data_IF_297659972341
#
_entry.id   IF_297659972341
#
_cell.length_a   1.000
_cell.length_b   1.000
_cell.length_c   1.000
_cell.angle_alpha   90.00
_cell.angle_beta   90.00
_cell.angle_gamma   90.00
#
_symmetry.space_group_name_H-M   'P 1'
#
loop_
_entity.id
_entity.type
_entity.pdbx_description
1 polymer ?
#
# COMPACT_ATOMS: atom_id res chain seq x y z
N UNK A 1 -64.22 -54.36 35.82
CA UNK A 1 -64.21 -52.73 35.45
C UNK A 1 -62.70 -52.36 36.12
N UNK A 2 -61.92 -52.40 35.07
CA UNK A 2 -59.93 -51.73 35.01
C UNK A 2 -59.53 -50.90 33.73
N UNK A 3 -60.64 -50.84 33.15
CA UNK A 3 -59.85 -50.21 31.45
C UNK A 3 -59.31 -48.92 31.90
N UNK A 4 -60.42 -48.05 32.58
CA UNK A 4 -60.27 -46.92 32.61
C UNK A 4 -58.94 -46.51 33.10
N UNK A 5 -58.53 -46.70 33.98
CA UNK A 5 -56.93 -46.54 34.58
C UNK A 5 -55.46 -47.00 33.14
N UNK A 6 -55.60 -47.51 32.49
CA UNK A 6 -54.83 -47.85 31.47
C UNK A 6 -54.57 -46.77 30.29
N UNK A 7 -55.96 -46.47 30.25
CA UNK A 7 -56.42 -45.36 29.09
C UNK A 7 -55.68 -43.60 29.37
N UNK A 8 -56.39 -43.93 30.95
CA UNK A 8 -56.13 -42.34 31.36
C UNK A 8 -54.30 -42.65 31.52
N UNK A 9 -53.60 -43.38 31.83
CA UNK A 9 -52.06 -43.38 31.72
C UNK A 9 -51.80 -43.11 30.20
N UNK A 10 -52.60 -43.55 29.44
CA UNK A 10 -51.72 -43.23 27.80
C UNK A 10 -52.04 -41.64 27.41
N UNK A 11 -53.33 -41.35 27.46
CA UNK A 11 -53.27 -39.80 27.75
C UNK A 11 -52.70 -39.23 28.22
N UNK A 12 -51.89 -39.02 29.61
CA UNK A 12 -51.36 -38.29 29.91
C UNK A 12 -49.90 -38.56 29.52
N UNK A 13 -49.86 -39.68 29.58
CA UNK A 13 -48.45 -39.89 28.39
C UNK A 13 -47.93 -39.14 27.36
N UNK A 14 -49.61 -39.36 26.40
CA UNK A 14 -49.73 -38.50 25.07
C UNK A 14 -49.58 -36.67 25.78
N UNK A 15 -49.76 -36.35 26.51
CA UNK A 15 -49.69 -35.26 26.39
C UNK A 15 -48.51 -34.53 27.01
N UNK A 16 -48.18 -35.44 28.13
CA UNK A 16 -46.65 -34.90 27.93
C UNK A 16 -45.61 -35.01 27.01
N UNK A 17 -45.76 -36.64 26.21
CA UNK A 17 -45.27 -36.03 24.88
C UNK A 17 -45.31 -34.96 23.67
N UNK A 18 -46.52 -34.41 23.87
CA UNK A 18 -47.11 -33.35 23.07
C UNK A 18 -46.29 -32.48 23.64
N UNK A 19 -46.68 -32.11 24.81
CA UNK A 19 -46.04 -30.79 25.73
C UNK A 19 -44.09 -30.23 25.13
N UNK A 20 -43.52 -31.91 25.45
CA UNK A 20 -41.93 -31.84 25.03
C UNK A 20 -41.84 -31.57 23.58
N UNK A 21 -42.51 -32.48 22.21
CA UNK A 21 -42.44 -32.21 21.02
C UNK A 21 -42.83 -30.20 20.81
N UNK A 22 -44.05 -29.73 21.47
CA UNK A 22 -44.02 -27.76 21.47
C UNK A 22 -42.92 -27.31 21.73
N UNK A 23 -42.27 -27.78 22.76
CA UNK A 23 -41.07 -27.07 23.53
C UNK A 23 -39.54 -27.38 22.81
N UNK A 24 -39.60 -28.41 21.85
CA UNK A 24 -38.71 -28.93 21.33
C UNK A 24 -38.55 -27.83 19.47
N UNK A 25 -40.22 -27.99 19.32
CA UNK A 25 -40.41 -27.07 18.16
C UNK A 25 -39.71 -25.85 17.78
N UNK A 26 -40.40 -25.17 19.84
CA UNK A 26 -39.95 -23.38 19.93
C UNK A 26 -38.26 -23.36 20.09
N UNK A 27 -37.62 -24.38 20.85
CA UNK A 27 -36.16 -24.19 20.54
C UNK A 27 -35.98 -24.39 18.99
N UNK A 28 -36.10 -25.60 18.48
CA UNK A 28 -35.43 -25.41 17.13
C UNK A 28 -36.06 -24.25 15.97
N UNK A 29 -36.87 -23.36 16.21
CA UNK A 29 -37.57 -22.18 15.65
C UNK A 29 -36.79 -21.33 16.32
N UNK A 30 -36.86 -20.77 17.93
CA UNK A 30 -35.16 -20.41 18.52
C UNK A 30 -34.07 -20.28 17.26
N UNK A 31 -33.73 -21.68 17.23
CA UNK A 31 -32.27 -21.64 16.76
C UNK A 31 -32.18 -21.42 15.30
N UNK A 32 -33.00 -21.04 14.51
CA UNK A 32 -33.23 -21.33 12.59
C UNK A 32 -33.41 -19.79 12.84
N UNK A 33 -33.99 -18.98 14.10
CA UNK A 33 -33.78 -17.31 13.68
C UNK A 33 -32.16 -16.96 14.26
N UNK A 34 -31.09 -17.67 15.13
CA UNK A 34 -30.14 -17.75 15.21
C UNK A 34 -29.05 -17.40 13.84
N UNK A 35 -29.45 -18.89 13.28
CA UNK A 35 -29.17 -19.22 11.97
C UNK A 35 -29.53 -18.44 11.03
N UNK A 36 -30.04 -17.52 10.59
CA UNK A 36 -30.68 -16.16 10.08
C UNK A 36 -29.92 -15.21 10.57
N UNK A 37 -29.64 -14.73 11.79
CA UNK A 37 -28.87 -14.00 12.47
C UNK A 37 -27.50 -13.54 11.84
N UNK A 38 -26.67 -15.19 12.08
CA UNK A 38 -25.63 -15.31 11.67
C UNK A 38 -25.25 -15.49 10.31
N UNK A 39 -26.42 -15.79 9.19
CA UNK A 39 -26.02 -15.55 8.18
C UNK A 39 -25.92 -13.89 8.21
N UNK A 40 -27.03 -12.90 8.36
CA UNK A 40 -27.01 -11.67 7.96
C UNK A 40 -25.57 -11.10 8.43
N UNK A 41 -25.20 -11.37 9.80
CA UNK A 41 -23.89 -10.56 10.24
C UNK A 41 -22.65 -11.20 9.07
N UNK A 42 -22.64 -12.34 8.66
CA UNK A 42 -21.55 -12.84 7.65
C UNK A 42 -21.70 -12.36 6.95
N UNK A 43 -22.95 -11.80 6.15
CA UNK A 43 -22.91 -10.74 5.05
C UNK A 43 -22.65 -9.45 5.28
N UNK A 44 -22.69 -8.82 6.53
CA UNK A 44 -21.91 -7.66 6.50
C UNK A 44 -20.59 -7.57 7.08
N UNK A 45 -20.27 -8.50 7.71
CA UNK A 45 -18.59 -8.99 7.82
C UNK A 45 -17.97 -9.09 6.19
N UNK A 46 -18.69 -9.79 5.52
CA UNK A 46 -17.92 -9.82 3.58
C UNK A 46 -18.00 -8.64 3.16
N UNK A 47 -18.96 -8.17 3.23
CA UNK A 47 -19.18 -6.50 2.89
C UNK A 47 -18.00 -5.48 3.40
N UNK A 48 -17.73 -5.69 4.25
CA UNK A 48 -16.76 -4.87 5.40
C UNK A 48 -15.26 -5.13 4.99
N UNK A 49 -15.21 -6.60 4.69
CA UNK A 49 -13.64 -6.97 4.53
C UNK A 49 -13.42 -6.44 2.97
N UNK A 50 -14.35 -6.57 1.98
CA UNK A 50 -14.44 -6.24 0.54
C UNK A 50 -13.99 -4.54 0.57
N UNK A 51 -14.67 -4.29 1.31
CA UNK A 51 -14.47 -2.76 1.74
C UNK A 51 -12.97 -2.55 1.94
N UNK A 52 -12.74 -2.99 2.84
CA UNK A 52 -11.35 -2.91 3.96
C UNK A 52 -10.30 -3.37 2.60
N UNK A 53 -10.50 -4.07 1.75
CA UNK A 53 -9.42 -4.73 0.98
C UNK A 53 -9.31 -3.74 -0.06
N UNK A 54 -10.39 -3.46 -0.70
CA UNK A 54 -10.07 -2.19 -1.48
C UNK A 54 -9.55 -0.84 -0.89
N UNK A 55 -9.87 -0.96 0.22
CA UNK A 55 -9.12 0.78 0.97
C UNK A 55 -7.91 0.08 0.78
N UNK A 56 -7.19 -1.02 1.24
CA UNK A 56 -5.76 -1.40 1.54
C UNK A 56 -5.28 -1.33 0.27
N UNK A 57 -5.61 -2.11 -0.75
CA UNK A 57 -5.27 -1.96 -2.64
C UNK A 57 -4.97 -0.25 -2.66
N UNK A 58 -6.00 0.90 -2.62
CA UNK A 58 -5.53 1.69 -2.48
C UNK A 58 -4.73 2.54 -2.28
N UNK A 59 -4.37 2.10 -1.04
CA UNK A 59 -3.21 2.30 -0.15
C UNK A 59 -1.42 1.91 -1.12
N UNK A 60 -2.05 0.78 -1.22
CA UNK A 60 -0.83 -0.37 -2.20
C UNK A 60 -0.73 0.29 -3.22
N UNK A 61 -1.60 1.16 -3.81
CA UNK A 61 -0.95 1.97 -5.32
C UNK A 61 0.02 2.51 -5.05
N UNK A 62 1.42 2.65 -5.55
CA UNK A 62 2.90 3.62 -5.30
C UNK A 62 2.60 4.68 -4.62
N UNK A 63 2.25 5.38 -3.74
CA UNK A 63 1.91 6.43 -2.93
C UNK A 63 3.18 7.06 -2.90
N UNK A 64 3.73 6.42 -2.50
CA UNK A 64 5.32 6.73 -1.67
C UNK A 64 6.27 6.89 -3.53
N UNK A 65 6.15 6.05 -3.95
CA UNK A 65 7.00 6.47 -5.51
C UNK A 65 6.13 7.81 -6.12
N UNK A 66 5.19 7.86 -6.16
CA UNK A 66 4.75 9.42 -7.10
C UNK A 66 5.06 10.79 -5.98
N UNK A 67 5.42 10.72 -4.50
CA UNK A 67 6.12 11.73 -3.93
C UNK A 67 6.67 12.61 -4.51
N UNK A 68 6.41 13.93 -4.78
CA UNK A 68 7.26 15.05 -5.71
C UNK A 68 7.58 16.04 -4.25
N UNK A 69 9.20 16.55 -4.02
CA UNK A 69 9.64 17.32 -3.26
C UNK A 69 8.99 19.07 -4.36
N UNK A 70 7.71 19.70 -3.67
CA UNK A 70 7.24 20.47 -4.30
C UNK A 70 8.39 21.92 -3.91
N UNK A 71 9.21 22.14 -2.33
CA UNK A 71 10.00 22.99 -1.88
C UNK A 71 11.49 22.30 -1.40
N UNK A 72 12.38 21.86 -1.97
CA UNK A 72 13.44 21.74 -1.01
C UNK A 72 13.98 22.03 -0.07
N UNK A 73 14.37 21.68 1.04
CA UNK A 73 14.97 22.21 2.16
C UNK A 73 16.59 21.87 2.10
N UNK A 74 17.23 23.13 2.15
CA UNK A 74 18.90 22.62 2.51
C UNK A 74 19.54 22.59 3.17
N UNK A 75 18.50 22.71 4.31
CA UNK A 75 19.22 22.31 5.64
C UNK A 75 20.04 21.03 5.83
N UNK A 76 21.00 21.65 6.90
CA UNK A 76 21.58 19.65 6.92
C UNK A 76 20.72 19.08 8.24
N UNK A 77 20.98 17.40 7.71
CA UNK A 77 20.16 16.70 8.99
C UNK A 77 21.21 16.44 10.12
N UNK A 78 22.10 16.48 9.76
CA UNK A 78 22.97 16.86 11.23
C UNK A 78 22.61 17.75 12.18
N UNK A 79 22.26 18.95 11.37
CA UNK A 79 22.07 20.32 12.66
C UNK A 79 20.92 20.24 13.30
N UNK A 80 19.46 19.36 12.76
CA UNK A 80 18.69 19.01 13.40
C UNK A 80 18.65 18.46 14.26
N UNK A 81 17.51 18.90 15.02
CA UNK A 81 16.86 17.95 16.64
C UNK A 81 16.05 16.54 16.43
N UNK A 82 16.15 15.68 16.76
CA UNK A 82 15.52 14.32 17.09
C UNK A 82 16.35 13.48 16.92
N UNK A 83 15.34 12.17 15.65
CA UNK A 83 16.27 11.04 16.30
C UNK A 83 16.34 10.34 14.69
N UNK A 84 16.72 9.69 14.00
CA UNK A 84 16.80 8.82 12.84
C UNK A 84 15.64 8.58 11.63
N UNK A 85 14.62 8.71 12.73
CA UNK A 85 13.23 8.60 11.79
C UNK A 85 12.78 9.96 11.49
N UNK A 86 12.81 11.03 12.52
CA UNK A 86 12.22 12.30 12.56
C UNK A 86 13.15 13.35 13.25
N UNK A 87 13.21 14.67 12.85
CA UNK A 87 13.79 15.56 12.66
C UNK A 87 13.39 16.89 13.12
N UNK A 88 13.17 17.89 13.57
CA UNK A 88 12.54 19.45 13.83
C UNK A 88 13.62 20.25 12.96
N UNK A 89 13.65 20.84 11.99
CA UNK A 89 14.04 21.61 11.42
C UNK A 89 13.62 23.07 11.79
N UNK A 90 14.61 23.93 12.37
CA UNK A 90 14.52 25.22 12.99
C UNK A 90 14.15 26.33 11.34
N UNK A 91 14.58 25.63 10.34
CA UNK A 91 14.62 26.85 9.18
C UNK A 91 13.26 26.86 8.35
N UNK A 92 12.49 25.35 8.74
CA UNK A 92 11.61 25.33 7.75
C UNK A 92 10.21 25.41 8.58
N UNK A 93 10.49 25.00 9.90
CA UNK A 93 9.43 24.95 11.44
C UNK A 93 8.23 23.45 10.74
N UNK A 94 9.44 22.46 10.45
CA UNK A 94 8.25 21.38 10.31
C UNK A 94 9.36 20.35 10.52
N UNK A 95 9.00 18.94 10.87
CA UNK A 95 9.28 17.80 10.84
C UNK A 95 9.94 17.46 9.65
N UNK A 96 10.86 16.72 9.94
CA UNK A 96 11.42 16.23 8.48
C UNK A 96 11.87 15.00 8.82
N UNK A 97 10.75 13.91 7.84
CA UNK A 97 11.08 12.37 8.16
C UNK A 97 11.78 12.16 7.20
N UNK A 98 12.60 11.03 7.76
CA UNK A 98 13.30 10.26 6.52
C UNK A 98 12.90 8.68 6.19
N UNK A 99 11.89 8.93 5.25
CA UNK A 99 11.98 7.99 4.58
C UNK A 99 12.46 6.43 4.65
N UNK A 100 13.91 6.70 4.56
CA UNK A 100 15.21 5.69 4.22
C UNK A 100 15.65 4.82 5.41
N UNK A 101 14.81 5.86 6.86
CA UNK A 101 15.17 4.63 8.21
C UNK A 101 13.36 4.19 8.57
N UNK A 102 12.71 4.43 7.75
CA UNK A 102 11.02 3.74 7.79
C UNK A 102 10.61 2.64 6.51
N UNK A 103 9.84 1.68 7.24
CA UNK A 103 9.31 0.66 6.48
C UNK A 103 8.48 1.68 5.27
N UNK A 104 8.02 0.70 4.42
CA UNK A 104 6.72 1.34 3.41
C UNK A 104 6.01 1.70 3.95
N UNK A 105 5.14 0.91 4.79
CA UNK A 105 3.85 0.99 5.58
C UNK A 105 4.26 2.20 6.67
N UNK A 106 5.01 2.23 7.22
CA UNK A 106 5.50 3.27 8.37
C UNK A 106 5.48 4.66 7.48
N UNK A 107 5.83 4.80 6.45
CA UNK A 107 6.05 5.91 5.76
C UNK A 107 5.15 6.68 4.87
N UNK A 108 3.99 5.38 4.43
CA UNK A 108 2.69 5.55 4.51
C UNK A 108 1.42 6.19 5.36
N UNK A 109 1.94 5.94 6.33
CA UNK A 109 0.64 6.20 7.48
C UNK A 109 1.19 7.47 7.81
N UNK A 110 2.56 7.69 8.05
CA UNK A 110 2.82 8.93 8.64
C UNK A 110 2.21 9.87 7.73
N UNK A 111 2.64 10.03 6.25
CA UNK A 111 1.90 10.59 5.14
C UNK A 111 0.46 11.10 4.99
N UNK A 112 -0.34 9.65 5.59
CA UNK A 112 -1.60 10.31 5.67
C UNK A 112 -1.94 10.66 6.91
N UNK A 113 -1.51 10.33 7.79
CA UNK A 113 -1.79 11.00 9.29
C UNK A 113 -1.56 12.91 8.98
N UNK A 114 -0.58 13.15 8.02
CA UNK A 114 -0.22 14.55 8.02
C UNK A 114 -0.52 15.17 6.82
N UNK A 115 -1.84 14.10 5.72
CA UNK A 115 -2.34 15.16 5.10
C UNK A 115 -1.20 15.42 4.14
N UNK A 116 -0.19 14.92 3.61
CA UNK A 116 1.35 15.51 2.47
C UNK A 116 1.79 16.84 3.26
N UNK A 117 1.19 17.63 4.44
CA UNK A 117 1.79 18.66 5.09
C UNK A 117 3.10 18.51 5.71
N UNK A 118 4.04 17.71 5.68
CA UNK A 118 5.11 16.84 5.96
C UNK A 118 6.02 17.35 5.03
N UNK A 119 7.75 17.54 5.59
CA UNK A 119 8.81 17.71 4.95
C UNK A 119 9.64 16.34 4.71
N UNK A 120 10.17 16.04 3.89
CA UNK A 120 10.25 14.75 4.03
C UNK A 120 12.03 14.22 3.01
N UNK A 121 12.65 13.39 3.83
CA UNK A 121 13.87 13.41 3.66
C UNK A 121 13.59 11.70 2.59
N UNK A 122 13.90 11.43 1.20
CA UNK A 122 13.43 10.37 0.32
C UNK A 122 15.09 10.30 -0.79
N UNK A 123 15.07 9.13 -0.42
CA UNK A 123 16.19 8.85 -1.61
C UNK A 123 15.39 7.70 -2.53
N UNK A 124 15.74 8.35 -4.04
CA UNK A 124 15.36 7.93 -5.49
C UNK A 124 16.32 6.96 -6.13
N UNK A 125 15.43 5.70 -6.28
CA UNK A 125 16.59 5.03 -7.48
C UNK A 125 16.09 5.32 -8.75
N UNK A 126 17.27 4.88 -9.87
CA UNK A 126 17.10 5.39 -11.78
C UNK A 126 15.64 4.26 -11.95
N UNK A 127 14.78 3.78 -11.31
CA UNK A 127 13.74 3.44 -11.59
C UNK A 127 12.72 4.32 -11.07
N UNK A 128 13.01 5.04 -10.01
CA UNK A 128 12.28 6.00 -9.60
C UNK A 128 11.08 5.68 -8.62
N UNK A 129 11.71 4.20 -7.77
CA UNK A 129 11.53 4.13 -6.40
C UNK A 129 12.13 4.46 -5.15
N UNK A 130 11.47 4.86 -4.26
CA UNK A 130 11.68 5.32 -3.23
C UNK A 130 12.25 4.48 -2.11
N UNK A 131 13.43 4.80 -2.33
CA UNK A 131 14.63 3.85 -0.75
C UNK A 131 13.64 3.64 0.54
N UNK A 132 12.96 3.01 1.03
CA UNK A 132 12.92 2.63 2.72
C UNK A 132 13.48 1.42 3.45
N UNK A 133 13.48 1.02 4.79
CA UNK A 133 13.87 0.09 5.06
C UNK A 133 13.36 -1.00 4.73
N UNK A 134 12.74 -1.14 4.30
CA UNK A 134 12.51 -2.90 3.67
C UNK A 134 12.76 -2.89 2.31
N UNK A 135 13.77 -2.14 1.79
CA UNK A 135 13.48 -2.40 0.24
C UNK A 135 14.16 -3.44 -0.12
N UNK A 136 13.79 -4.19 -0.93
CA UNK A 136 13.28 -5.66 -1.07
C UNK A 136 14.75 -6.39 -2.05
N UNK A 137 15.59 -4.90 -2.14
CA UNK A 137 16.43 -5.07 -2.80
C UNK A 137 18.16 -4.79 -2.06
N UNK A 138 17.80 -3.89 -1.05
CA UNK A 138 18.40 -3.74 0.15
C UNK A 138 18.66 -4.51 1.04
N UNK A 139 17.85 -5.15 1.13
CA UNK A 139 17.47 -6.95 1.91
C UNK A 139 17.73 -7.60 1.59
N UNK A 140 17.66 -7.72 -0.07
CA UNK A 140 18.76 -8.96 -1.09
C UNK A 140 19.82 -8.69 -0.83
N UNK A 141 20.54 -7.71 -0.88
CA UNK A 141 22.00 -7.10 -1.21
C UNK A 141 22.76 -7.48 -0.07
N UNK A 142 22.02 -7.25 1.04
CA UNK A 142 22.45 -7.41 2.59
C UNK A 142 22.44 -9.20 2.76
N UNK A 143 21.48 -9.87 2.47
CA UNK A 143 21.82 -11.49 2.23
C UNK A 143 22.65 -11.51 1.52
N UNK A 144 22.59 -11.64 0.57
CA UNK A 144 24.15 -11.66 -0.55
C UNK A 144 25.24 -11.75 -0.14
N UNK A 145 25.67 -10.50 0.64
CA UNK A 145 26.60 -10.16 0.66
C UNK A 145 26.64 -10.77 2.39
N UNK A 146 25.70 -10.74 2.92
CA UNK A 146 26.15 -11.86 4.55
C UNK A 146 26.95 -13.72 4.00
N UNK A 147 25.45 -14.04 3.04
CA UNK A 147 26.04 -15.19 2.45
C UNK A 147 27.28 -15.25 1.97
N UNK A 148 27.78 -14.28 1.35
CA UNK A 148 29.41 -14.25 0.54
C UNK A 148 30.20 -14.09 1.71
N UNK A 149 30.12 -13.14 2.69
CA UNK A 149 31.14 -13.20 3.72
C UNK A 149 31.44 -15.04 4.16
N UNK A 150 29.70 -15.21 4.46
CA UNK A 150 29.98 -16.92 5.19
C UNK A 150 30.79 -17.61 4.27
N UNK A 151 30.62 -17.79 2.79
CA UNK A 151 31.16 -18.45 1.96
C UNK A 151 32.42 -18.29 1.84
N UNK A 152 33.27 -17.09 2.14
CA UNK A 152 34.50 -16.37 2.10
C UNK A 152 35.35 -16.96 3.11
N UNK A 153 34.67 -17.27 4.02
CA UNK A 153 34.68 -17.39 5.67
C UNK A 153 34.87 -18.84 5.82
N UNK A 154 34.38 -19.70 4.85
CA UNK A 154 34.49 -20.89 4.85
C UNK A 154 35.58 -21.48 3.89
N UNK A 155 36.02 -21.15 2.30
CA UNK A 155 37.15 -21.33 2.03
C UNK A 155 38.46 -20.97 2.49
N UNK A 156 38.33 -19.64 3.53
CA UNK A 156 39.67 -19.61 4.07
C UNK A 156 40.35 -20.19 5.16
N UNK A 157 39.50 -21.02 5.90
CA UNK A 157 39.47 -22.24 6.81
C UNK A 157 40.05 -23.27 6.32
N UNK A 158 39.93 -23.62 4.92
CA UNK A 158 40.30 -24.93 4.23
C UNK A 158 41.25 -24.68 3.47
N UNK A 159 41.78 -23.97 3.33
CA UNK A 159 43.38 -23.48 2.30
C UNK A 159 44.10 -22.24 3.05
N UNK A 160 45.34 -22.61 3.89
CA UNK A 160 46.58 -22.94 3.85
C UNK A 160 46.88 -21.77 4.55
N UNK A 161 47.90 -21.71 5.67
CA UNK A 161 48.85 -21.30 6.34
C UNK A 161 49.74 -21.22 5.29
N UNK A 162 49.99 -19.98 4.63
CA UNK A 162 51.18 -19.71 3.81
C UNK A 162 50.93 -18.20 3.07
N UNK A 163 50.24 -17.30 3.94
CA UNK A 163 50.99 -16.01 2.95
C UNK A 163 51.03 -14.93 3.94
N UNK A 164 51.98 -14.51 4.73
CA UNK A 164 51.92 -12.62 5.40
C UNK A 164 52.09 -12.26 4.30
N UNK A 165 51.90 -10.88 3.98
CA UNK A 165 52.40 -9.87 3.11
C UNK A 165 51.30 -9.89 2.20
N UNK A 166 50.39 -9.01 1.90
CA UNK A 166 50.30 -7.71 1.20
C UNK A 166 49.44 -6.71 1.56
N UNK A 167 49.77 -5.83 2.15
CA UNK A 167 48.77 -4.57 2.55
C UNK A 167 48.91 -3.89 0.72
N UNK A 168 47.13 -3.47 0.75
CA UNK A 168 46.81 -3.13 -0.05
C UNK A 168 45.83 -1.75 0.55
N UNK A 169 46.27 -0.76 0.97
CA UNK A 169 45.11 0.12 1.06
C UNK A 169 44.10 0.78 0.09
N UNK A 170 42.99 1.12 0.78
CA UNK A 170 41.32 1.64 -0.24
C UNK A 170 40.69 2.17 0.75
N UNK A 171 41.19 3.70 0.25
CA UNK A 171 40.60 4.89 0.26
C UNK A 171 39.42 4.95 -0.07
N UNK A 172 38.12 4.88 0.88
CA UNK A 172 36.81 5.61 0.69
C UNK A 172 36.78 6.87 0.49
N UNK A 173 37.07 7.29 -0.94
CA UNK A 173 36.87 8.83 -1.08
C UNK A 173 34.82 9.18 -0.44
N UNK A 174 35.26 9.52 0.39
CA UNK A 174 33.83 10.30 0.84
C UNK A 174 33.77 11.77 0.16
N UNK A 175 32.62 11.95 -0.93
CA UNK A 175 32.16 12.69 -1.26
C UNK A 175 31.19 13.46 -1.01
N UNK A 176 31.18 14.37 -0.18
CA UNK A 176 29.93 15.00 0.41
C UNK A 176 29.80 16.62 -0.21
N UNK A 177 28.88 17.13 -0.88
CA UNK A 177 28.95 18.35 -1.66
C UNK A 177 27.61 18.76 -2.04
N UNK A 178 26.99 20.11 -1.49
CA UNK A 178 26.32 21.33 -2.06
C UNK A 178 26.13 21.23 -3.51
N UNK A 179 24.97 21.66 -4.23
CA UNK A 179 25.36 22.33 -5.11
C UNK A 179 24.82 23.65 -5.37
N UNK A 180 26.22 24.30 -5.29
CA UNK A 180 26.17 25.56 -5.99
C UNK A 180 26.85 26.08 -7.43
N UNK A 181 26.46 26.95 -7.91
CA UNK A 181 26.44 27.18 -9.78
C UNK A 181 28.33 26.86 -10.23
N UNK A 182 28.07 26.55 -11.56
CA UNK A 182 29.34 26.48 -12.63
C UNK A 182 29.28 28.19 -13.09
N UNK A 183 29.97 29.06 -12.91
CA UNK A 183 30.02 30.10 -13.55
C UNK A 183 29.92 29.82 -15.14
N UNK A 184 28.77 30.46 -15.91
CA UNK A 184 28.64 30.80 -17.18
C UNK A 184 29.75 31.41 -17.97
N UNK A 185 30.79 30.16 -18.87
CA UNK A 185 30.99 30.98 -20.47
C UNK A 185 30.95 30.03 -21.29
N UNK A 186 29.50 30.43 -22.28
CA UNK A 186 29.73 30.33 -24.09
C UNK A 186 29.79 28.77 -24.37
N UNK A 187 28.51 28.58 -24.55
CA UNK A 187 28.25 27.92 -26.64
C UNK A 187 26.77 28.52 -26.47
N UNK A 188 27.02 28.68 -27.55
CA UNK A 188 26.01 30.03 -28.62
C UNK A 188 24.97 28.67 -28.52
N UNK A 189 23.62 29.36 -28.46
CA UNK A 189 22.27 28.94 -29.27
C UNK A 189 22.44 28.36 -30.50
N UNK A 190 22.20 27.35 -31.11
CA UNK A 190 21.46 27.33 -32.10
C UNK A 190 20.29 28.07 -32.70
N UNK A 191 19.80 29.08 -33.83
CA UNK A 191 18.54 29.53 -33.75
C UNK A 191 17.10 28.60 -34.06
N UNK A 192 16.57 28.78 -33.49
CA UNK A 192 15.27 27.90 -33.50
C UNK A 192 13.89 28.88 -33.37
N UNK A 193 13.53 29.54 -34.11
CA UNK A 193 12.26 29.90 -34.23
C UNK A 193 10.99 30.39 -33.28
N UNK A 194 10.89 31.76 -32.84
CA UNK A 194 9.72 32.50 -31.91
C UNK A 194 8.46 31.60 -32.27
N UNK A 195 7.60 30.85 -31.04
CA UNK A 195 6.30 31.54 -31.05
C UNK A 195 5.62 31.97 -30.01
N UNK A 196 5.07 33.45 -30.35
CA UNK A 196 4.84 34.46 -29.29
C UNK A 196 3.91 33.41 -28.32
N UNK A 197 3.77 34.25 -26.86
CA UNK A 197 2.67 33.90 -26.06
C UNK A 197 1.05 34.35 -26.65
N UNK A 198 0.54 33.35 -26.58
CA UNK A 198 -1.30 34.17 -27.40
C UNK A 198 -2.20 33.52 -26.28
N UNK A 199 -2.92 34.03 -25.33
CA UNK A 199 -3.91 34.04 -24.20
C UNK A 199 -4.93 32.80 -24.44
N UNK A 200 -5.74 32.90 -23.22
CA UNK A 200 -6.05 31.27 -22.65
C UNK A 200 -6.97 31.31 -23.96
N UNK A 201 -7.96 30.18 -24.16
CA UNK A 201 -9.36 29.66 -24.70
C UNK A 201 -9.41 28.55 -24.11
N UNK A 202 -10.83 28.16 -23.59
CA UNK A 202 -11.56 27.43 -22.83
C UNK A 202 -11.36 26.26 -23.87
N UNK A 203 -11.29 25.15 -23.17
CA UNK A 203 -11.58 23.82 -23.82
C UNK A 203 -12.74 23.34 -24.64
N UNK A 204 -12.89 23.31 -26.06
CA UNK A 204 -14.30 22.74 -26.55
C UNK A 204 -15.03 21.64 -25.92
N UNK A 205 -16.43 22.35 -26.18
CA UNK A 205 -17.33 21.00 -25.35
C UNK A 205 -17.09 19.38 -26.28
N UNK A 206 -17.35 18.66 -25.33
CA UNK A 206 -17.29 17.12 -26.18
C UNK A 206 -18.04 16.65 -27.36
N UNK A 207 -17.74 16.83 -28.36
CA UNK A 207 -18.04 15.87 -29.37
C UNK A 207 -19.09 14.84 -29.17
N UNK A 208 -20.34 15.16 -29.86
CA UNK A 208 -21.81 14.09 -29.44
C UNK A 208 -20.94 12.76 -30.07
N UNK A 209 -21.71 11.80 -29.40
CA UNK A 209 -21.42 10.45 -30.00
C UNK A 209 -22.52 10.07 -31.36
N UNK A 210 -21.39 9.17 -31.80
CA UNK A 210 -22.31 8.86 -33.50
C UNK A 210 -23.60 8.09 -33.39
N UNK A 211 -24.41 8.68 -33.69
CA UNK A 211 -26.05 7.79 -33.92
C UNK A 211 -25.93 6.54 -33.72
N UNK A 212 -27.14 5.44 -33.61
CA UNK A 212 -27.06 4.21 -33.91
C UNK A 212 -27.28 3.89 -35.38
N UNK A 213 -26.51 3.11 -36.57
CA UNK A 213 -27.72 2.68 -37.31
C UNK A 213 -28.71 2.82 -37.13
N UNK A 214 -29.77 3.42 -38.31
CA UNK A 214 -30.71 3.46 -38.80
C UNK A 214 -31.09 1.93 -39.04
N UNK A 215 -31.91 0.94 -38.21
CA UNK A 215 -32.38 -0.54 -38.87
C UNK A 215 -34.05 -0.16 -40.02
N UNK A 216 -33.45 -0.46 -41.40
CA UNK A 216 -34.33 -0.56 -42.02
C UNK A 216 -35.86 -1.73 -42.01
N UNK A 217 -36.69 -0.76 -41.45
CA UNK A 217 -37.48 -2.73 -41.27
C UNK A 217 -37.98 -2.80 -42.69
N UNK A 218 -38.62 -4.57 -42.70
CA UNK A 218 -38.78 -4.80 -44.40
C UNK A 218 -39.94 -4.49 -44.70
N UNK A 219 -39.74 -3.48 -46.06
CA UNK A 219 -41.09 -3.53 -46.75
C UNK A 219 -41.35 -4.54 -47.04
N UNK A 220 -42.78 -5.03 -46.71
CA UNK A 220 -44.22 -6.05 -46.72
C UNK A 220 -43.73 -5.85 -48.29
N UNK A 221 -43.71 -7.70 -48.63
CA UNK A 221 -43.74 -8.48 -50.35
C UNK A 221 -45.25 -8.51 -50.19
N UNK A 222 -46.21 -7.48 -50.83
CA UNK A 222 -47.52 -8.33 -51.03
C UNK A 222 -47.18 -9.87 -51.96
N UNK A 223 -47.64 -10.69 -52.28
CA UNK A 223 -48.47 -11.65 -52.96
C UNK A 223 -49.58 -12.41 -52.60
#
# INVERSE_FOLDING_TARGET
>A
MTYRSAEDALRERTRLLEGELSSLREKRAASERLDDDIARAQERLDKAKILGERFAQKRALPMLDKVQIASPCGESWADMTGDDKARYCGKCEKHVYNLSAMTREEAELVMLEKEGNLCVRLYRRKDGTVITADCPVGVRRKRLRLVGVLTVGAAAMAAGVSAALLTQSRHATVVQGGMEPIPTAVLQPQPIEQVEMGDIAEPPPPKAAPKPPHVQKPQGGVR
#
